data_IF_802603130176
#
_entry.id   IF_802603130176
#
_cell.length_a   1.000
_cell.length_b   1.000
_cell.length_c   1.000
_cell.angle_alpha   90.00
_cell.angle_beta   90.00
_cell.angle_gamma   90.00
#
_symmetry.space_group_name_H-M   'P 1'
#
loop_
_entity.id
_entity.type
_entity.pdbx_description
1 polymer ?
#
# COMPACT_ATOMS: atom_id res chain seq x y z
N UNK A 1 12.83 -9.68 -29.50
CA UNK A 1 13.61 -8.61 -30.41
C UNK A 1 12.01 -7.49 -30.56
N UNK A 2 11.67 -6.30 -29.77
CA UNK A 2 10.60 -5.57 -29.77
C UNK A 2 11.56 -4.63 -30.15
N UNK A 3 12.62 -4.28 -30.50
CA UNK A 3 13.45 -3.77 -31.53
C UNK A 3 13.77 -3.33 -32.68
N UNK A 4 13.32 -4.85 -33.44
CA UNK A 4 13.61 -5.29 -34.53
C UNK A 4 12.28 -5.50 -35.36
N UNK A 5 11.36 -4.52 -35.72
CA UNK A 5 10.26 -4.48 -36.23
C UNK A 5 10.40 -5.16 -38.05
N UNK A 6 9.57 -6.04 -38.06
CA UNK A 6 9.86 -6.59 -39.58
C UNK A 6 8.82 -5.90 -40.37
N UNK A 7 8.07 -5.41 -39.84
CA UNK A 7 6.78 -4.94 -40.65
C UNK A 7 6.42 -3.59 -40.09
N UNK A 8 6.13 -2.34 -40.92
CA UNK A 8 5.52 -1.08 -41.08
C UNK A 8 5.27 -1.03 -39.72
N UNK A 9 5.81 0.04 -38.89
CA UNK A 9 5.24 0.32 -37.80
C UNK A 9 4.99 1.92 -37.81
N UNK A 10 3.83 2.28 -38.49
CA UNK A 10 3.75 3.80 -38.50
C UNK A 10 2.74 4.57 -37.33
N UNK A 11 2.67 4.13 -36.59
CA UNK A 11 1.69 4.87 -35.34
C UNK A 11 3.30 4.91 -34.28
N UNK A 12 4.44 3.99 -34.47
CA UNK A 12 5.35 3.97 -33.51
C UNK A 12 5.16 3.43 -32.10
N UNK A 13 4.21 2.19 -31.85
CA UNK A 13 3.78 1.88 -31.67
C UNK A 13 5.01 0.84 -30.61
N UNK A 14 5.05 1.06 -29.30
CA UNK A 14 6.14 0.13 -28.48
C UNK A 14 5.42 -1.75 -28.25
N UNK A 15 6.34 -2.19 -29.74
CA UNK A 15 6.74 -3.68 -30.04
C UNK A 15 7.07 -4.44 -28.57
N UNK A 16 7.25 -3.81 -27.73
CA UNK A 16 7.58 -4.26 -25.71
C UNK A 16 6.43 -4.55 -24.97
N UNK A 17 5.41 -5.41 -24.99
CA UNK A 17 4.83 -5.74 -24.07
C UNK A 17 5.08 -5.70 -22.77
N UNK A 18 3.88 -4.76 -21.80
CA UNK A 18 3.96 -5.32 -20.49
C UNK A 18 4.06 -6.02 -19.70
N UNK A 19 4.27 -7.28 -20.36
CA UNK A 19 4.52 -8.49 -19.36
C UNK A 19 4.27 -9.37 -20.38
N UNK A 20 5.02 -10.96 -20.41
CA UNK A 20 4.55 -12.44 -20.90
C UNK A 20 3.83 -13.07 -19.90
N UNK A 21 3.18 -14.43 -20.27
CA UNK A 21 2.32 -15.26 -20.17
C UNK A 21 2.85 -16.36 -21.11
N UNK A 22 3.56 -17.30 -20.55
CA UNK A 22 4.53 -18.70 -22.07
C UNK A 22 3.69 -20.20 -21.72
N UNK A 23 2.74 -20.72 -21.83
CA UNK A 23 2.61 -21.70 -21.79
C UNK A 23 3.01 -22.51 -23.05
N UNK A 24 4.03 -23.83 -22.52
CA UNK A 24 4.90 -24.73 -22.81
C UNK A 24 5.56 -24.49 -23.98
N UNK A 25 6.60 -23.26 -24.00
CA UNK A 25 7.04 -22.24 -24.94
C UNK A 25 8.18 -22.86 -25.37
N UNK A 26 8.32 -22.78 -26.98
CA UNK A 26 9.51 -22.79 -27.69
C UNK A 26 10.13 -21.43 -27.85
N UNK A 27 11.36 -21.25 -27.19
CA UNK A 27 12.49 -20.54 -26.77
C UNK A 27 13.62 -20.79 -27.40
N UNK A 28 14.55 -21.89 -27.82
CA UNK A 28 15.76 -21.90 -28.98
C UNK A 28 15.67 -22.41 -29.98
N UNK A 29 16.29 -22.15 -30.70
CA UNK A 29 16.78 -23.08 -32.04
C UNK A 29 17.94 -23.76 -32.04
N UNK A 30 18.56 -24.14 -30.52
CA UNK A 30 19.97 -24.93 -30.18
C UNK A 30 19.64 -26.38 -30.26
N UNK A 31 20.01 -26.99 -30.59
CA UNK A 31 20.01 -28.38 -30.05
C UNK A 31 20.44 -28.59 -28.64
N UNK A 32 20.51 -29.32 -27.56
CA UNK A 32 19.17 -30.40 -27.89
C UNK A 32 17.19 -29.98 -28.16
N UNK A 33 17.16 -28.40 -27.57
CA UNK A 33 16.07 -28.34 -27.09
C UNK A 33 15.24 -27.82 -28.04
N UNK A 34 15.82 -27.84 -29.07
CA UNK A 34 15.12 -27.16 -30.72
C UNK A 34 13.81 -27.76 -31.08
N UNK A 35 12.69 -27.28 -30.82
CA UNK A 35 11.43 -27.67 -31.40
C UNK A 35 11.47 -27.89 -33.19
N UNK A 36 11.74 -28.37 -33.77
CA UNK A 36 12.15 -28.55 -35.26
C UNK A 36 11.08 -27.79 -36.28
N UNK A 37 10.05 -28.45 -35.84
CA UNK A 37 8.83 -28.04 -36.75
C UNK A 37 8.06 -26.92 -36.23
N UNK A 38 8.75 -25.84 -35.36
CA UNK A 38 8.05 -24.45 -34.63
C UNK A 38 9.73 -23.59 -35.34
N UNK A 39 10.50 -24.00 -35.33
CA UNK A 39 11.81 -23.18 -36.09
C UNK A 39 11.43 -23.35 -37.88
N UNK A 40 10.71 -24.51 -38.04
CA UNK A 40 10.79 -24.10 -39.79
C UNK A 40 9.78 -23.31 -40.02
N UNK A 41 8.66 -23.70 -39.21
CA UNK A 41 7.39 -22.49 -39.66
C UNK A 41 7.77 -21.12 -39.32
N UNK A 42 8.64 -20.53 -38.66
CA UNK A 42 8.73 -18.98 -38.03
C UNK A 42 10.09 -18.64 -39.24
N UNK A 43 10.72 -19.51 -39.30
CA UNK A 43 12.13 -19.17 -40.73
C UNK A 43 11.11 -18.95 -42.40
N UNK A 44 10.08 -19.86 -42.11
CA UNK A 44 9.74 -20.39 -43.48
C UNK A 44 10.36 -20.97 -44.97
N UNK A 45 10.14 -21.05 -46.28
CA UNK A 45 10.85 -21.54 -47.08
C UNK A 45 11.43 -20.32 -47.83
N UNK A 46 12.35 -20.61 -48.57
CA UNK A 46 13.44 -19.62 -49.30
C UNK A 46 12.53 -18.91 -50.41
N UNK A 47 12.52 -18.01 -50.85
CA UNK A 47 12.42 -17.62 -51.91
C UNK A 47 13.30 -17.17 -52.98
N UNK A 48 13.12 -16.73 -54.71
CA UNK A 48 13.91 -16.88 -55.35
C UNK A 48 14.29 -18.22 -55.67
N UNK A 49 15.68 -18.52 -56.40
CA UNK A 49 16.34 -19.57 -56.98
C UNK A 49 16.61 -20.57 -56.26
N UNK A 50 16.25 -21.22 -55.07
CA UNK A 50 16.04 -21.84 -54.35
C UNK A 50 14.57 -21.85 -53.54
N UNK A 51 14.07 -21.71 -54.26
CA UNK A 51 12.48 -21.69 -53.42
C UNK A 51 11.66 -22.84 -53.10
N UNK A 52 11.18 -22.87 -52.16
CA UNK A 52 10.63 -24.35 -51.30
C UNK A 52 11.48 -25.22 -50.64
N UNK A 53 12.71 -24.64 -50.17
CA UNK A 53 13.60 -25.27 -49.36
C UNK A 53 13.82 -24.25 -47.96
N UNK A 54 13.97 -25.23 -47.12
CA UNK A 54 14.36 -24.45 -46.01
C UNK A 54 15.98 -23.66 -45.73
N UNK A 55 15.63 -22.47 -45.62
CA UNK A 55 17.11 -21.38 -45.62
C UNK A 55 17.79 -22.18 -43.95
N UNK A 56 19.26 -22.65 -44.84
CA UNK A 56 20.26 -22.96 -43.94
C UNK A 56 20.89 -21.74 -42.81
N UNK A 57 20.72 -21.80 -41.88
CA UNK A 57 20.56 -21.17 -40.55
C UNK A 57 21.81 -21.08 -40.25
N UNK A 58 22.84 -20.10 -39.92
CA UNK A 58 24.00 -19.82 -39.15
C UNK A 58 23.82 -19.70 -37.98
N UNK A 59 25.38 -19.48 -37.20
CA UNK A 59 25.39 -19.62 -35.75
C UNK A 59 24.56 -18.13 -35.31
N UNK A 60 24.46 -16.83 -36.10
CA UNK A 60 23.96 -15.70 -35.90
C UNK A 60 22.40 -16.03 -35.95
N UNK A 61 21.82 -16.46 -36.99
CA UNK A 61 20.51 -16.64 -37.05
C UNK A 61 20.09 -17.42 -35.79
N UNK A 62 20.17 -19.14 -35.21
CA UNK A 62 20.39 -19.65 -34.55
C UNK A 62 20.41 -18.60 -33.08
N UNK A 63 21.31 -17.82 -32.57
CA UNK A 63 21.71 -17.01 -31.60
C UNK A 63 20.09 -15.73 -31.61
N UNK A 64 19.96 -15.07 -32.64
CA UNK A 64 18.98 -14.37 -33.10
C UNK A 64 17.65 -14.97 -32.48
N UNK A 65 17.43 -16.05 -32.81
CA UNK A 65 15.88 -16.67 -32.75
C UNK A 65 15.58 -17.22 -31.49
N UNK A 66 17.11 -17.74 -30.58
CA UNK A 66 17.01 -18.09 -29.16
C UNK A 66 16.65 -17.00 -28.32
N UNK A 67 15.27 -16.95 -27.64
CA UNK A 67 14.93 -16.36 -26.56
C UNK A 67 15.57 -16.31 -26.09
N UNK A 68 16.47 -16.91 -24.99
CA UNK A 68 17.27 -17.13 -23.64
C UNK A 68 18.62 -16.60 -24.11
N UNK A 69 19.13 -16.51 -25.49
CA UNK A 69 20.34 -15.55 -25.68
C UNK A 69 20.10 -13.96 -25.57
N UNK A 70 18.88 -13.63 -26.02
CA UNK A 70 18.67 -12.02 -25.76
C UNK A 70 17.68 -11.86 -24.92
N UNK A 71 17.80 -12.15 -23.37
CA UNK A 71 17.67 -11.76 -22.32
C UNK A 71 18.26 -10.39 -21.54
N UNK A 72 17.27 -9.33 -21.52
CA UNK A 72 18.02 -8.19 -21.05
C UNK A 72 17.10 -7.68 -20.07
N UNK A 73 17.62 -6.61 -19.54
CA UNK A 73 16.81 -6.47 -18.05
C UNK A 73 15.82 -5.00 -18.54
N UNK A 74 15.32 -4.91 -19.62
CA UNK A 74 14.44 -4.53 -20.41
C UNK A 74 13.14 -5.37 -21.07
N UNK A 75 13.69 -7.10 -20.87
CA UNK A 75 12.56 -8.02 -21.29
C UNK A 75 11.49 -8.13 -19.76
N UNK A 76 10.05 -8.30 -20.65
CA UNK A 76 8.89 -7.98 -19.70
C UNK A 76 8.94 -9.11 -18.46
N UNK A 77 8.70 -8.71 -17.46
CA UNK A 77 8.09 -9.81 -16.82
C UNK A 77 7.44 -10.94 -17.00
N UNK A 78 7.96 -11.99 -16.50
CA UNK A 78 7.35 -13.53 -17.53
C UNK A 78 7.17 -14.64 -16.06
N UNK A 79 5.52 -14.64 -16.67
CA UNK A 79 4.90 -16.04 -15.84
C UNK A 79 5.16 -17.22 -16.95
N UNK A 80 5.73 -18.39 -17.04
CA UNK A 80 6.18 -19.18 -17.88
C UNK A 80 5.71 -20.73 -16.70
N UNK A 81 4.68 -21.54 -17.62
CA UNK A 81 4.74 -22.88 -17.37
C UNK A 81 4.70 -23.83 -18.35
N UNK A 82 5.06 -25.29 -17.97
CA UNK A 82 4.96 -26.29 -18.79
C UNK A 82 4.94 -27.52 -18.08
N UNK A 83 4.49 -28.66 -18.64
CA UNK A 83 5.01 -30.00 -17.92
C UNK A 83 5.77 -30.24 -18.66
N UNK A 84 6.52 -31.29 -17.01
CA UNK A 84 7.97 -31.71 -16.78
C UNK A 84 8.35 -33.08 -18.00
N UNK A 85 7.12 -33.47 -18.61
CA UNK A 85 6.78 -34.83 -19.53
C UNK A 85 6.10 -34.23 -20.66
N UNK A 86 6.79 -33.14 -20.78
CA UNK A 86 6.20 -32.43 -22.30
C UNK A 86 6.61 -33.36 -23.50
N UNK A 87 6.27 -34.32 -24.35
CA UNK A 87 6.75 -34.81 -25.15
C UNK A 87 7.06 -34.27 -26.83
N UNK A 88 5.90 -32.76 -26.48
CA UNK A 88 6.49 -31.96 -28.05
C UNK A 88 7.48 -30.80 -28.09
N UNK A 89 6.80 -29.99 -27.13
CA UNK A 89 8.45 -29.59 -26.62
C UNK A 89 8.90 -29.60 -25.71
N UNK A 90 10.46 -29.74 -25.65
CA UNK A 90 11.34 -29.87 -24.43
C UNK A 90 11.02 -28.80 -23.62
N UNK A 91 10.39 -29.29 -22.17
CA UNK A 91 10.38 -28.61 -20.50
C UNK A 91 12.00 -27.52 -20.85
N UNK A 92 12.84 -27.98 -21.02
CA UNK A 92 14.56 -27.12 -20.96
C UNK A 92 14.31 -26.13 -21.91
N UNK A 93 13.30 -25.70 -22.39
CA UNK A 93 13.50 -24.48 -23.17
C UNK A 93 12.62 -23.76 -21.92
N UNK A 94 11.70 -24.20 -21.14
CA UNK A 94 11.41 -23.08 -19.80
C UNK A 94 12.36 -22.79 -18.73
N UNK A 95 13.42 -23.82 -19.01
CA UNK A 95 14.33 -23.65 -17.66
C UNK A 95 15.39 -22.59 -17.97
N UNK A 96 15.84 -23.19 -19.73
CA UNK A 96 16.40 -21.93 -20.69
C UNK A 96 16.24 -20.31 -20.13
N UNK A 97 14.97 -20.17 -20.36
CA UNK A 97 14.47 -19.25 -20.70
C UNK A 97 14.15 -18.39 -19.09
N UNK A 98 13.96 -19.17 -18.30
CA UNK A 98 13.58 -18.65 -16.71
C UNK A 98 14.88 -18.33 -15.93
N UNK A 99 16.38 -19.04 -16.24
CA UNK A 99 17.27 -19.35 -16.14
C UNK A 99 17.96 -17.59 -16.78
N UNK A 100 17.92 -17.52 -17.93
CA UNK A 100 18.09 -16.38 -18.55
C UNK A 100 17.96 -14.65 -17.97
N UNK A 101 16.46 -15.02 -17.69
CA UNK A 101 15.51 -14.00 -17.09
C UNK A 101 16.19 -13.79 -15.79
N UNK A 102 16.48 -14.59 -14.67
CA UNK A 102 17.14 -14.75 -13.18
C UNK A 102 18.19 -14.40 -13.44
N UNK A 103 19.05 -14.60 -14.37
CA UNK A 103 20.76 -14.13 -14.56
C UNK A 103 20.21 -12.30 -14.78
N UNK A 104 19.34 -12.06 -15.53
CA UNK A 104 19.45 -10.72 -16.13
C UNK A 104 18.26 -9.81 -15.22
N UNK A 105 18.07 -10.22 -13.96
CA UNK A 105 17.06 -9.35 -12.68
C UNK A 105 15.64 -9.16 -13.67
N UNK A 106 15.29 -9.80 -14.70
CA UNK A 106 13.93 -10.01 -14.66
C UNK A 106 12.94 -10.76 -14.41
N UNK A 107 11.73 -10.70 -13.58
CA UNK A 107 11.23 -10.97 -12.79
C UNK A 107 10.40 -12.07 -13.74
N UNK A 108 10.68 -13.37 -12.54
CA UNK A 108 9.79 -13.95 -13.24
C UNK A 108 9.43 -15.00 -12.32
N UNK A 109 7.97 -15.79 -12.68
CA UNK A 109 7.53 -16.76 -11.82
C UNK A 109 7.28 -17.99 -13.27
N UNK A 110 7.51 -19.26 -12.19
CA UNK A 110 7.37 -20.42 -13.23
C UNK A 110 6.33 -21.37 -12.56
N UNK A 111 5.41 -22.05 -12.81
CA UNK A 111 4.68 -23.03 -12.51
C UNK A 111 4.88 -24.52 -14.13
N UNK A 112 5.27 -25.14 -12.66
CA UNK A 112 5.91 -26.39 -13.68
C UNK A 112 4.71 -27.46 -13.03
N UNK A 113 4.13 -28.52 -14.11
CA UNK A 113 3.17 -29.38 -13.80
C UNK A 113 4.64 -30.89 -13.80
N UNK A 114 4.78 -31.50 -12.80
CA UNK A 114 5.57 -32.91 -12.29
C UNK A 114 4.83 -33.74 -13.77
N UNK A 115 4.02 -34.16 -14.38
CA UNK A 115 3.51 -34.62 -15.40
C UNK A 115 1.97 -33.83 -16.02
N UNK A 116 2.41 -34.17 -16.96
CA UNK A 116 0.93 -33.64 -17.96
C UNK A 116 1.36 -33.81 -19.67
N UNK A 117 0.18 -33.68 -20.56
CA UNK A 117 0.49 -33.50 -21.69
C UNK A 117 0.80 -32.19 -22.45
N UNK A 118 1.72 -32.03 -23.95
CA UNK A 118 1.61 -30.73 -24.34
C UNK A 118 -0.21 -30.59 -24.51
N UNK A 119 -0.31 -29.16 -24.41
CA UNK A 119 -1.83 -28.43 -25.06
C UNK A 119 -2.77 -29.10 -24.18
N UNK A 120 -2.83 -28.91 -22.69
CA UNK A 120 -3.68 -28.49 -21.70
C UNK A 120 -4.12 -27.81 -21.56
N UNK A 121 -4.66 -26.50 -22.68
CA UNK A 121 -5.51 -25.52 -22.16
C UNK A 121 -5.57 -24.51 -21.17
N UNK A 122 -6.67 -23.46 -21.19
CA UNK A 122 -6.45 -23.15 -20.20
C UNK A 122 -7.38 -24.03 -18.29
N UNK A 123 -7.85 -24.72 -18.62
CA UNK A 123 -7.91 -25.88 -17.66
C UNK A 123 -7.32 -26.78 -17.46
N UNK A 124 -6.43 -27.62 -16.97
CA UNK A 124 -6.41 -28.96 -17.28
C UNK A 124 -6.38 -29.65 -16.09
N UNK A 125 -7.21 -30.64 -16.79
CA UNK A 125 -8.40 -31.55 -16.61
C UNK A 125 -7.61 -32.61 -15.28
N UNK A 126 -6.30 -32.89 -15.75
CA UNK A 126 -5.72 -33.75 -15.03
C UNK A 126 -4.85 -33.63 -13.41
N UNK A 127 -4.67 -32.06 -13.67
CA UNK A 127 -4.45 -31.38 -12.73
C UNK A 127 -5.24 -30.45 -11.15
N UNK A 128 -4.58 -30.78 -10.14
CA UNK A 128 -5.43 -30.30 -9.01
C UNK A 128 -5.45 -29.18 -8.45
N UNK A 129 -4.35 -28.35 -8.98
CA UNK A 129 -3.39 -26.74 -8.80
C UNK A 129 -3.62 -26.48 -10.51
N UNK A 130 -4.05 -25.97 -10.95
CA UNK A 130 -4.53 -25.03 -12.44
C UNK A 130 -3.53 -23.88 -12.63
N UNK A 131 -2.37 -23.77 -13.19
CA UNK A 131 -1.41 -23.27 -13.74
C UNK A 131 -2.18 -21.35 -14.40
N UNK A 132 -3.18 -21.20 -14.50
CA UNK A 132 -4.39 -20.07 -14.93
C UNK A 132 -4.49 -19.35 -13.54
N UNK A 133 -4.78 -20.03 -12.26
CA UNK A 133 -5.34 -19.47 -10.90
C UNK A 133 -3.57 -18.64 -10.53
N UNK A 134 -2.64 -19.60 -10.31
CA UNK A 134 -1.36 -19.29 -10.27
C UNK A 134 -0.91 -17.83 -10.95
N UNK A 135 -1.21 -17.68 -12.64
CA UNK A 135 -0.98 -16.86 -13.18
C UNK A 135 -1.93 -15.46 -13.19
N UNK A 136 -3.48 -15.65 -12.67
CA UNK A 136 -3.78 -14.66 -12.00
C UNK A 136 -3.72 -14.05 -10.74
N UNK A 137 -3.12 -14.90 -9.86
CA UNK A 137 -2.38 -14.63 -8.54
C UNK A 137 -1.24 -13.67 -9.14
N UNK A 138 0.02 -14.31 -9.79
CA UNK A 138 1.14 -13.23 -10.07
C UNK A 138 0.58 -12.20 -11.12
N UNK A 139 -0.23 -11.74 -11.91
CA UNK A 139 -0.91 -10.86 -12.48
C UNK A 139 -1.29 -9.59 -11.25
N UNK A 140 -2.15 -10.22 -9.82
CA UNK A 140 -2.91 -9.63 -9.25
C UNK A 140 -1.35 -8.74 -9.01
N UNK A 141 -0.52 -9.36 -8.28
CA UNK A 141 0.32 -9.37 -7.33
C UNK A 141 1.10 -7.98 -7.99
N UNK A 142 1.80 -8.26 -9.48
CA UNK A 142 2.33 -7.65 -10.08
C UNK A 142 1.77 -6.32 -10.86
N UNK A 143 0.53 -6.18 -11.14
CA UNK A 143 -0.22 -5.87 -12.21
C UNK A 143 -1.62 -4.80 -11.98
N UNK A 144 -2.07 -5.65 -10.83
CA UNK A 144 -3.53 -5.05 -10.21
C UNK A 144 -3.58 -4.65 -9.08
N UNK A 145 -2.27 -3.63 -8.70
CA UNK A 145 -2.76 -3.33 -7.35
C UNK A 145 -3.53 -2.37 -7.95
N UNK A 146 -4.43 -1.45 -6.81
CA UNK A 146 -5.50 -0.28 -7.32
C UNK A 146 -5.33 0.91 -6.97
N UNK A 147 -4.83 1.66 -7.45
CA UNK A 147 -4.16 3.45 -7.00
C UNK A 147 -4.22 3.71 -5.81
N UNK A 148 -3.26 3.53 -5.00
CA UNK A 148 -3.14 3.64 -3.76
C UNK A 148 -3.71 4.60 -3.25
N UNK A 149 -4.72 4.57 -2.43
CA UNK A 149 -5.71 5.43 -1.86
C UNK A 149 -4.87 5.86 -0.13
N UNK A 150 -3.99 6.17 0.00
CA UNK A 150 -2.59 6.47 0.44
C UNK A 150 -3.05 7.05 2.18
N UNK A 151 -4.18 8.29 1.74
CA UNK A 151 -4.61 9.31 2.84
C UNK A 151 -6.12 8.20 3.13
N UNK A 152 -6.47 7.05 2.91
CA UNK A 152 -7.81 5.96 2.85
C UNK A 152 -8.89 6.89 2.91
N UNK A 153 -8.95 7.91 1.54
CA UNK A 153 -10.09 8.52 1.71
C UNK A 153 -11.52 7.73 1.97
N UNK A 154 -11.16 6.14 1.31
CA UNK A 154 -12.76 5.92 1.06
C UNK A 154 -13.04 5.54 2.34
N UNK A 155 -12.41 5.43 3.75
CA UNK A 155 -12.76 4.98 4.75
C UNK A 155 -14.04 5.20 5.23
N UNK A 156 -14.19 6.66 5.13
CA UNK A 156 -15.66 7.37 5.98
C UNK A 156 -15.99 8.05 4.62
N UNK A 157 -15.65 7.64 3.40
CA UNK A 157 -16.56 8.66 2.80
C UNK A 157 -18.16 8.30 2.19
N UNK A 158 -18.82 6.91 2.61
CA UNK A 158 -19.85 6.66 2.83
C UNK A 158 -20.74 7.41 4.14
N UNK A 159 -19.79 7.20 5.38
CA UNK A 159 -19.86 7.63 6.65
C UNK A 159 -20.46 9.03 6.79
N UNK A 160 -19.74 9.55 5.91
CA UNK A 160 -19.71 11.52 5.96
C UNK A 160 -20.82 11.51 5.04
N UNK A 161 -21.06 11.28 3.85
CA UNK A 161 -22.66 11.26 3.32
C UNK A 161 -23.73 11.02 3.78
N UNK A 162 -23.38 9.85 5.02
CA UNK A 162 -25.16 9.82 5.98
C UNK A 162 -25.19 10.69 7.06
N UNK A 163 -24.32 11.14 7.81
CA UNK A 163 -23.98 11.99 8.47
C UNK A 163 -24.61 13.53 7.98
N UNK A 164 -23.95 13.94 6.79
CA UNK A 164 -25.01 15.15 6.27
C UNK A 164 -24.32 16.31 7.04
N UNK A 165 -24.99 17.37 6.53
CA UNK A 165 -24.52 18.76 7.45
C UNK A 165 -25.23 18.66 8.94
N UNK A 166 -24.56 19.54 9.71
CA UNK A 166 -24.84 19.56 11.12
C UNK A 166 -26.20 20.62 11.21
N UNK A 167 -27.90 20.14 11.51
CA UNK A 167 -28.76 20.62 11.78
C UNK A 167 -28.54 21.76 12.93
N UNK A 168 -29.51 22.89 12.83
CA UNK A 168 -29.53 24.47 13.29
C UNK A 168 -28.83 24.16 14.68
N UNK A 169 -28.22 24.76 15.34
CA UNK A 169 -28.13 24.33 17.02
C UNK A 169 -27.46 23.30 17.18
N UNK A 170 -26.74 22.58 16.32
CA UNK A 170 -25.83 21.18 16.69
C UNK A 170 -24.62 21.64 16.44
N UNK A 171 -23.82 21.35 17.79
CA UNK A 171 -22.54 21.17 18.93
C UNK A 171 -21.74 20.36 18.39
N UNK A 172 -21.61 20.16 16.71
CA UNK A 172 -21.00 18.59 16.09
C UNK A 172 -19.31 18.79 16.46
N UNK A 173 -18.76 18.01 17.02
CA UNK A 173 -17.33 17.56 17.61
C UNK A 173 -16.87 16.16 16.36
N UNK A 174 -15.61 17.06 15.84
CA UNK A 174 -15.28 15.95 15.17
C UNK A 174 -13.75 15.63 16.04
N UNK A 175 -13.81 13.85 16.46
CA UNK A 175 -12.22 13.32 16.81
C UNK A 175 -11.04 13.20 15.60
N UNK A 176 -10.25 13.86 15.18
CA UNK A 176 -9.25 13.29 14.30
C UNK A 176 -8.31 12.72 15.03
N UNK A 177 -7.63 11.44 14.26
CA UNK A 177 -6.69 10.67 14.90
C UNK A 177 -6.46 9.49 14.38
N UNK A 178 -5.71 8.55 14.96
CA UNK A 178 -5.16 7.09 14.28
C UNK A 178 -5.64 5.99 15.16
N UNK A 179 -5.22 4.99 15.53
CA UNK A 179 -5.95 3.87 15.85
C UNK A 179 -6.31 4.23 17.61
N UNK A 180 -5.54 4.74 18.51
CA UNK A 180 -6.16 5.60 19.54
C UNK A 180 -7.34 6.08 19.06
N UNK A 181 -7.57 6.99 18.20
CA UNK A 181 -9.06 7.39 18.35
C UNK A 181 -10.22 6.39 17.43
N UNK A 182 -9.43 5.75 16.85
CA UNK A 182 -10.86 4.32 16.31
C UNK A 182 -11.34 3.31 17.39
N UNK A 183 -9.89 3.31 17.90
CA UNK A 183 -10.35 2.21 18.86
C UNK A 183 -11.54 2.82 20.06
N UNK A 184 -11.57 3.95 20.41
CA UNK A 184 -12.08 4.38 21.23
C UNK A 184 -13.61 4.14 21.14
N UNK A 185 -14.43 4.31 20.06
CA UNK A 185 -15.49 3.57 19.61
C UNK A 185 -15.76 1.97 19.78
N UNK A 186 -14.72 1.66 19.75
CA UNK A 186 -14.39 -0.10 19.85
C UNK A 186 -14.51 -0.56 20.89
N UNK A 187 -13.97 0.42 22.20
CA UNK A 187 -14.19 0.00 23.27
C UNK A 187 -14.89 0.80 24.71
N UNK A 188 -15.40 1.95 24.10
CA UNK A 188 -16.59 2.52 24.76
C UNK A 188 -17.43 2.97 23.74
N UNK A 189 -18.44 2.72 22.78
CA UNK A 189 -19.31 2.96 22.03
C UNK A 189 -20.17 4.05 22.33
N UNK A 190 -20.50 4.27 23.74
CA UNK A 190 -21.29 4.75 24.79
C UNK A 190 -20.58 6.15 24.45
N UNK A 191 -19.41 6.52 24.60
CA UNK A 191 -18.43 8.09 24.60
C UNK A 191 -19.43 8.99 23.35
N UNK A 192 -19.22 8.28 22.21
CA UNK A 192 -19.70 8.65 20.80
C UNK A 192 -21.60 8.93 20.63
N UNK A 193 -22.01 7.70 21.08
CA UNK A 193 -23.34 7.15 21.10
C UNK A 193 -24.41 8.25 21.58
N UNK A 194 -25.69 9.06 20.99
CA UNK A 194 -26.55 9.81 21.33
C UNK A 194 -25.77 11.52 21.45
N UNK A 195 -24.57 11.47 21.28
CA UNK A 195 -23.41 12.73 21.64
C UNK A 195 -23.68 13.15 19.92
N UNK A 196 -23.02 14.61 19.52
CA UNK A 196 -23.04 14.88 18.36
C UNK A 196 -21.04 14.83 18.15
N UNK A 197 -20.83 13.68 18.58
CA UNK A 197 -19.36 13.44 18.45
C UNK A 197 -19.56 12.67 17.34
N UNK A 198 -18.30 13.00 16.53
CA UNK A 198 -17.91 11.84 14.96
C UNK A 198 -16.43 11.42 15.28
N UNK A 199 -16.07 10.42 15.55
CA UNK A 199 -14.85 9.40 14.96
C UNK A 199 -14.01 9.82 14.00
N UNK A 200 -12.90 9.81 13.58
CA UNK A 200 -12.46 9.67 12.53
C UNK A 200 -10.72 9.53 12.55
N UNK A 201 -10.90 8.49 13.45
CA UNK A 201 -9.88 7.32 13.69
C UNK A 201 -9.66 6.73 12.79
N UNK A 202 -8.73 6.76 12.00
CA UNK A 202 -8.33 5.54 11.36
C UNK A 202 -6.76 4.92 11.45
N UNK A 203 -6.66 3.41 11.64
CA UNK A 203 -5.07 2.65 12.83
C UNK A 203 -4.45 2.76 11.72
N UNK A 204 -3.03 3.21 12.35
CA UNK A 204 -1.58 3.27 11.75
C UNK A 204 -1.16 4.44 11.06
N UNK A 205 -2.34 5.59 11.31
CA UNK A 205 -2.22 6.65 10.22
C UNK A 205 -1.13 7.62 10.81
N UNK A 206 -0.44 8.44 9.85
CA UNK A 206 0.38 9.43 10.26
C UNK A 206 -0.13 10.74 10.27
N UNK A 207 -0.01 11.94 10.35
CA UNK A 207 0.07 13.57 10.42
C UNK A 207 0.22 13.44 9.09
N UNK A 208 1.23 13.17 7.90
CA UNK A 208 0.61 13.55 6.08
C UNK A 208 -0.88 12.69 5.88
N UNK A 209 -1.05 11.50 6.38
CA UNK A 209 -2.14 11.32 5.99
C UNK A 209 -3.72 11.83 6.13
N UNK A 210 -3.71 12.51 7.45
CA UNK A 210 -4.47 12.87 8.53
C UNK A 210 -4.79 14.12 7.62
N UNK A 211 -3.66 14.91 7.69
CA UNK A 211 -3.90 16.35 6.96
C UNK A 211 -4.45 16.18 5.57
N UNK A 212 -4.29 15.32 4.51
CA UNK A 212 -4.45 14.92 3.16
C UNK A 212 -6.51 14.67 3.50
N UNK A 213 -6.09 13.93 4.24
CA UNK A 213 -8.06 13.75 4.75
C UNK A 213 -8.56 14.74 4.92
N UNK A 214 -7.96 15.80 5.98
CA UNK A 214 -8.10 16.87 6.75
C UNK A 214 -9.65 17.07 5.98
N UNK A 215 -9.55 17.84 4.56
CA UNK A 215 -11.31 18.71 4.50
C UNK A 215 -11.84 17.58 4.08
N UNK A 216 -11.95 16.28 3.56
CA UNK A 216 -12.99 15.37 3.57
C UNK A 216 -13.45 14.68 5.15
N UNK A 217 -12.68 14.89 6.07
CA UNK A 217 -13.04 14.14 7.27
C UNK A 217 -13.27 15.07 8.37
N UNK A 218 -12.42 16.02 8.24
CA UNK A 218 -13.11 17.80 9.13
C UNK A 218 -14.04 18.41 8.28
N UNK A 219 -13.41 19.56 7.99
CA UNK A 219 -13.96 20.68 7.09
C UNK A 219 -15.50 20.72 6.94
N UNK A 220 -15.73 19.41 5.75
CA UNK A 220 -16.80 19.04 5.02
C UNK A 220 -17.96 18.73 6.14
N UNK A 221 -17.46 18.08 7.19
CA UNK A 221 -18.42 18.10 8.42
C UNK A 221 -18.84 19.22 8.94
N UNK A 222 -18.48 19.93 8.68
CA UNK A 222 -18.89 21.84 9.67
C UNK A 222 -18.72 21.39 11.04
N UNK A 223 -17.80 20.80 11.91
CA UNK A 223 -18.00 20.60 12.95
C UNK A 223 -17.51 22.26 13.97
N UNK A 224 -18.07 22.25 15.37
CA UNK A 224 -17.79 23.32 15.96
C UNK A 224 -16.09 23.19 16.89
N UNK A 225 -15.79 22.34 16.92
CA UNK A 225 -14.77 21.46 17.98
C UNK A 225 -14.37 20.33 16.50
N UNK A 226 -12.64 20.55 16.52
CA UNK A 226 -11.90 19.97 16.44
C UNK A 226 -11.13 18.72 16.91
N UNK A 227 -10.95 17.63 17.96
CA UNK A 227 -9.62 17.45 18.60
C UNK A 227 -8.93 16.76 17.68
N UNK A 228 -7.86 16.89 18.02
CA UNK A 228 -6.59 16.52 16.92
C UNK A 228 -5.92 15.34 17.97
N UNK A 229 -5.86 13.97 18.06
CA UNK A 229 -4.81 13.57 18.65
C UNK A 229 -3.45 12.86 17.67
N UNK A 230 -2.35 13.40 17.09
CA UNK A 230 -1.86 12.55 16.13
C UNK A 230 -0.50 12.14 16.22
N UNK A 231 0.63 12.12 15.74
CA UNK A 231 1.71 11.84 16.03
C UNK A 231 2.40 10.64 16.60
N UNK A 232 1.92 9.66 17.06
CA UNK A 232 2.41 8.21 17.67
C UNK A 232 2.63 7.25 16.95
N UNK A 233 2.14 7.43 15.26
CA UNK A 233 2.64 6.50 13.96
C UNK A 233 4.05 7.09 13.62
N UNK A 234 3.45 8.73 13.39
CA UNK A 234 5.23 9.41 12.44
C UNK A 234 6.23 9.05 13.13
N UNK A 235 6.29 9.33 14.44
CA UNK A 235 7.46 8.81 15.42
C UNK A 235 7.92 7.02 15.55
N UNK A 236 6.60 6.63 15.10
CA UNK A 236 7.18 5.25 14.95
C UNK A 236 7.21 4.61 13.25
N UNK A 237 7.61 5.97 12.65
CA UNK A 237 7.83 6.04 10.87
C UNK A 237 7.09 4.81 10.41
N UNK A 238 5.52 4.97 10.52
CA UNK A 238 4.67 4.31 9.54
C UNK A 238 4.43 4.62 8.51
N UNK A 239 5.21 5.68 7.71
CA UNK A 239 5.23 6.28 6.52
C UNK A 239 6.54 6.30 5.77
N UNK A 240 7.62 6.08 6.86
CA UNK A 240 8.83 6.11 6.19
C UNK A 240 9.37 7.50 7.37
N UNK A 241 11.19 7.90 7.36
CA UNK A 241 11.51 8.36 8.41
C UNK A 241 10.69 10.28 8.06
N UNK A 242 10.68 10.81 9.55
CA UNK A 242 10.15 11.90 9.70
C UNK A 242 10.76 13.03 11.16
N UNK A 243 10.89 13.88 10.69
CA UNK A 243 11.15 14.81 11.52
C UNK A 243 10.27 15.38 13.00
N UNK A 244 10.10 15.65 14.27
CA UNK A 244 9.13 16.05 15.00
C UNK A 244 8.77 17.59 14.42
N UNK A 245 9.67 18.21 14.13
CA UNK A 245 9.18 19.23 13.79
C UNK A 245 8.25 19.23 12.32
N UNK A 246 8.44 18.52 11.43
CA UNK A 246 7.77 17.77 10.22
C UNK A 246 6.76 17.66 10.45
N UNK A 247 6.65 16.74 11.95
CA UNK A 247 5.06 15.88 12.56
C UNK A 247 3.98 17.33 13.10
N UNK A 248 4.73 18.50 13.93
CA UNK A 248 4.46 19.42 14.25
C UNK A 248 3.69 20.30 12.70
N UNK A 249 4.28 20.82 11.90
CA UNK A 249 4.11 21.64 10.76
C UNK A 249 2.51 20.84 10.30
N UNK A 250 2.47 19.78 10.16
CA UNK A 250 1.65 18.91 9.68
C UNK A 250 0.22 19.27 10.48
N UNK A 251 0.22 18.79 11.93
CA UNK A 251 -0.22 19.01 12.86
C UNK A 251 -0.62 21.42 12.69
N UNK A 252 0.18 22.03 12.74
CA UNK A 252 0.03 23.43 12.25
C UNK A 252 -0.88 23.54 11.12
N UNK A 253 -0.30 22.81 10.26
CA UNK A 253 -1.24 23.01 8.81
C UNK A 253 -2.58 22.61 9.13
N UNK A 254 -2.90 21.69 9.72
CA UNK A 254 -4.61 21.30 9.85
C UNK A 254 -5.08 22.04 11.06
N UNK A 255 -4.76 22.60 12.04
CA UNK A 255 -4.89 23.61 12.79
C UNK A 255 -5.59 24.70 12.02
N UNK A 256 -4.48 25.73 11.16
CA UNK A 256 -4.86 26.39 10.20
C UNK A 256 -5.95 26.33 9.25
N UNK A 257 -6.12 25.29 8.89
CA UNK A 257 -6.75 24.84 7.68
C UNK A 257 -8.63 25.32 8.64
N UNK A 258 -8.18 24.14 9.77
CA UNK A 258 -9.46 24.26 10.77
C UNK A 258 -9.98 25.79 10.64
N UNK A 259 -9.02 26.35 11.62
CA UNK A 259 -9.14 28.10 11.53
C UNK A 259 -9.63 28.75 10.94
N UNK A 260 -9.24 28.71 9.39
CA UNK A 260 -9.77 29.12 7.60
C UNK A 260 -11.52 29.07 7.63
N UNK A 261 -11.91 27.73 8.65
CA UNK A 261 -13.20 27.29 7.98
C UNK A 261 -13.95 27.51 9.71
N UNK A 262 -13.60 28.29 10.29
CA UNK A 262 -14.56 28.84 11.82
C UNK A 262 -14.29 27.68 12.81
N UNK A 263 -13.78 26.62 12.30
CA UNK A 263 -13.78 25.47 13.37
C UNK A 263 -13.01 25.56 14.53
N UNK A 264 -13.10 25.30 15.66
CA UNK A 264 -12.34 25.70 16.98
C UNK A 264 -11.72 24.47 17.28
N UNK A 265 -10.09 24.36 17.79
CA UNK A 265 -9.22 23.22 17.72
C UNK A 265 -8.83 23.60 19.20
N UNK A 266 -8.79 21.80 19.49
CA UNK A 266 -8.32 21.45 20.60
C UNK A 266 -7.25 20.51 20.47
N UNK A 267 -6.01 20.62 20.57
CA UNK A 267 -4.78 20.00 20.28
C UNK A 267 -4.40 18.85 21.34
N UNK A 268 -4.34 17.94 21.81
CA UNK A 268 -3.86 16.99 22.45
C UNK A 268 -2.72 16.30 22.24
N UNK A 269 -2.12 16.05 23.72
CA UNK A 269 -1.10 15.60 23.96
C UNK A 269 -0.99 14.26 23.57
N UNK A 270 0.11 13.49 22.68
CA UNK A 270 0.24 12.38 22.32
C UNK A 270 0.33 11.50 23.81
N UNK A 271 -0.23 10.58 23.51
CA UNK A 271 -0.65 9.60 24.77
C UNK A 271 0.79 8.94 25.05
N UNK A 272 1.32 8.65 26.33
CA UNK A 272 2.71 7.72 26.94
C UNK A 272 2.97 6.72 25.71
N UNK A 273 4.14 5.99 25.40
CA UNK A 273 4.82 4.90 25.01
C UNK A 273 5.95 4.86 25.29
N UNK A 274 6.32 3.53 25.85
CA UNK A 274 8.04 3.56 26.00
C UNK A 274 8.27 2.80 24.90
N UNK A 275 7.91 2.02 24.36
CA UNK A 275 8.26 1.42 23.40
C UNK A 275 7.47 0.70 22.35
N UNK A 276 7.55 0.58 20.99
CA UNK A 276 6.24 0.14 20.01
C UNK A 276 6.49 -1.49 19.52
N UNK A 277 5.82 -2.40 20.19
CA UNK A 277 5.98 -3.66 19.71
C UNK A 277 5.70 -4.46 18.11
N UNK A 278 5.34 -3.47 17.49
CA UNK A 278 5.45 -3.39 16.19
C UNK A 278 6.66 -3.01 15.41
N UNK A 279 7.35 -2.01 16.05
CA UNK A 279 8.73 -1.58 15.99
C UNK A 279 9.64 -1.07 16.76
N UNK A 280 10.15 -1.81 17.65
CA UNK A 280 11.02 -1.92 18.62
C UNK A 280 12.29 -1.17 18.21
N UNK A 281 12.79 -0.36 19.35
CA UNK A 281 14.34 0.89 19.39
C UNK A 281 13.96 2.13 19.00
N UNK A 282 12.57 2.79 18.41
CA UNK A 282 11.73 4.01 18.65
C UNK A 282 12.42 5.00 19.31
N UNK A 283 12.75 4.83 20.77
CA UNK A 283 12.67 5.70 21.99
C UNK A 283 11.44 6.37 21.66
N UNK A 284 10.07 6.05 21.67
CA UNK A 284 9.14 7.00 21.84
C UNK A 284 9.21 7.57 23.48
N UNK A 285 9.59 6.83 24.21
CA UNK A 285 9.49 7.18 25.77
C UNK A 285 10.08 8.82 25.79
N UNK A 286 11.20 8.87 25.14
CA UNK A 286 11.93 10.45 25.04
C UNK A 286 11.21 11.46 23.66
N UNK A 287 11.26 10.95 22.64
CA UNK A 287 10.32 11.51 21.16
C UNK A 287 8.78 12.29 21.66
N UNK A 288 7.85 11.09 22.30
CA UNK A 288 6.71 11.76 22.87
C UNK A 288 6.53 12.91 23.30
N UNK A 289 7.68 13.12 24.34
CA UNK A 289 7.51 14.41 25.76
C UNK A 289 8.07 15.19 24.92
N UNK A 290 8.98 15.09 23.76
CA UNK A 290 9.58 16.17 23.11
C UNK A 290 8.03 17.27 22.27
N UNK A 291 8.14 15.92 21.56
CA UNK A 291 6.55 16.45 20.55
C UNK A 291 5.38 17.20 21.27
N UNK A 292 5.33 16.62 22.93
CA UNK A 292 3.90 17.04 23.13
C UNK A 292 4.05 18.60 23.44
N UNK A 293 5.62 18.91 24.18
CA UNK A 293 6.65 20.25 24.97
C UNK A 293 5.70 21.38 23.18
N UNK A 294 6.47 20.47 22.86
CA UNK A 294 6.42 21.48 20.86
C UNK A 294 4.86 21.70 20.48
N UNK A 295 3.65 21.03 20.43
CA UNK A 295 2.14 20.93 20.68
C UNK A 295 1.58 21.70 21.51
N UNK A 296 2.28 21.92 22.75
CA UNK A 296 1.50 22.54 23.79
C UNK A 296 2.04 24.35 23.46
N UNK A 297 2.93 24.32 23.15
CA UNK A 297 3.80 25.77 23.23
C UNK A 297 3.25 26.08 21.62
N UNK A 298 2.69 25.60 20.83
CA UNK A 298 2.17 25.96 19.88
C UNK A 298 0.58 26.15 19.79
N UNK A 299 0.27 25.02 20.36
CA UNK A 299 -1.35 25.22 20.80
C UNK A 299 -1.71 26.76 21.29
N UNK A 300 -0.87 26.98 22.69
CA UNK A 300 -0.56 28.26 22.93
C UNK A 300 -0.61 29.99 22.22
N UNK A 301 0.28 29.80 21.75
CA UNK A 301 0.71 30.52 20.39
C UNK A 301 -0.27 30.92 19.38
N UNK A 302 -1.36 29.59 18.89
CA UNK A 302 -2.19 29.53 18.12
C UNK A 302 -3.67 29.96 19.19
N UNK A 303 -4.09 30.08 20.04
CA UNK A 303 -5.16 30.27 20.82
C UNK A 303 -5.55 29.10 20.72
N UNK A 304 -5.31 28.16 20.26
CA UNK A 304 -6.50 26.43 20.80
C UNK A 304 -6.11 25.91 21.97
N UNK A 305 -6.80 25.05 22.36
CA UNK A 305 -6.87 24.54 23.85
C UNK A 305 -6.26 23.34 23.58
N UNK A 306 -5.27 23.45 24.58
CA UNK A 306 -4.36 22.12 24.91
C UNK A 306 -4.37 21.23 26.05
N UNK A 307 -5.02 20.15 25.57
CA UNK A 307 -6.06 18.80 26.00
C UNK A 307 -4.68 18.13 26.18
N UNK A 308 -4.73 17.59 27.61
CA UNK A 308 -3.68 16.63 28.29
C UNK A 308 -3.45 15.22 28.89
N UNK A 309 -3.85 14.58 27.99
CA UNK A 309 -3.73 13.36 28.21
C UNK A 309 -2.46 12.61 28.33
N UNK A 310 -1.08 12.51 28.50
CA UNK A 310 -0.25 12.31 28.85
C UNK A 310 0.56 12.59 30.07
N UNK A 311 0.37 13.10 30.91
CA UNK A 311 0.75 13.74 32.04
C UNK A 311 -0.77 12.42 33.30
N UNK A 312 -1.48 12.31 32.33
CA UNK A 312 -2.65 11.44 33.05
C UNK A 312 -2.08 10.04 33.09
N UNK A 313 -2.05 10.00 32.12
CA UNK A 313 -1.49 8.00 31.45
C UNK A 313 -0.24 7.58 31.75
N UNK A 314 0.80 8.69 32.18
CA UNK A 314 2.21 8.45 31.95
C UNK A 314 2.42 7.76 33.18
N UNK A 315 3.75 6.97 32.95
CA UNK A 315 4.29 6.00 34.23
C UNK A 315 5.76 6.77 34.06
N UNK A 316 6.59 6.18 35.15
CA UNK A 316 8.10 6.68 35.75
C UNK A 316 8.58 6.23 34.70
N UNK A 317 8.57 5.41 34.01
CA UNK A 317 8.93 5.11 32.36
C UNK A 317 9.26 5.98 30.95
N UNK A 318 8.37 7.22 31.65
CA UNK A 318 7.70 7.69 30.24
C UNK A 318 7.14 6.91 29.23
N UNK A 319 6.40 5.33 29.63
CA UNK A 319 5.61 4.94 28.47
C UNK A 319 4.12 5.04 29.51
N UNK A 320 2.78 4.22 29.12
CA UNK A 320 1.63 3.91 29.06
C UNK A 320 1.56 3.26 30.74
N UNK A 321 0.82 3.73 31.70
CA UNK A 321 0.45 3.04 32.82
C UNK A 321 0.22 1.46 32.48
N UNK A 322 0.45 0.43 32.92
CA UNK A 322 0.19 -1.25 32.13
C UNK A 322 -1.19 -0.99 32.30
N UNK A 323 -2.10 -0.77 34.05
CA UNK A 323 -3.19 -0.88 33.64
C UNK A 323 -4.33 0.07 33.25
N UNK A 324 -3.96 0.61 32.08
CA UNK A 324 -4.75 1.81 30.95
C UNK A 324 -4.38 1.09 29.69
N UNK A 325 -3.35 0.22 29.32
CA UNK A 325 -3.31 -0.19 27.99
C UNK A 325 -3.07 -1.88 27.82
N UNK A 326 -3.49 -2.37 26.81
CA UNK A 326 -3.37 -3.76 26.58
C UNK A 326 -1.78 -4.22 25.59
N UNK A 327 -1.27 -2.99 24.96
CA UNK A 327 0.02 -3.18 24.66
C UNK A 327 1.21 -2.26 24.86
N UNK A 328 0.98 -1.13 25.82
CA UNK A 328 2.00 -0.35 25.99
C UNK A 328 1.92 1.29 25.08
N UNK A 329 0.98 1.18 24.78
CA UNK A 329 0.75 2.06 23.36
C UNK A 329 -0.89 2.61 23.31
N UNK A 330 -1.81 1.63 23.16
CA UNK A 330 -2.91 2.11 22.99
C UNK A 330 -4.00 1.73 24.16
N UNK A 331 -5.14 2.36 24.80
CA UNK A 331 -5.77 2.52 25.70
C UNK A 331 -6.53 1.18 25.73
N UNK A 332 -6.89 0.48 26.68
CA UNK A 332 -7.44 0.19 27.14
C UNK A 332 -9.23 0.43 27.83
N UNK A 333 -10.27 -0.19 28.45
CA UNK A 333 -11.10 0.90 28.51
C UNK A 333 -11.08 1.68 29.29
N UNK A 334 -10.26 1.37 30.33
CA UNK A 334 -9.99 1.97 31.47
C UNK A 334 -9.07 3.30 31.24
N UNK A 335 -8.28 3.33 30.00
CA UNK A 335 -7.39 3.74 29.77
C UNK A 335 -8.34 5.18 28.94
N UNK A 336 -9.71 5.06 28.29
CA UNK A 336 -9.99 5.43 27.96
C UNK A 336 -11.11 6.37 28.65
N UNK A 337 -11.49 5.84 29.88
CA UNK A 337 -12.09 6.63 30.83
C UNK A 337 -11.12 7.33 31.63
N UNK A 338 -9.88 7.41 31.42
CA UNK A 338 -9.19 8.56 31.99
C UNK A 338 -9.16 9.98 31.48
N UNK A 339 -9.44 9.39 29.72
CA UNK A 339 -9.33 10.49 28.51
C UNK A 339 -10.52 10.91 28.14
N UNK A 340 -11.39 10.67 28.53
CA UNK A 340 -13.61 10.99 28.51
C UNK A 340 -13.52 12.36 28.85
N UNK A 341 -13.01 12.45 30.54
CA UNK A 341 -13.46 14.04 31.26
C UNK A 341 -12.81 14.73 30.73
N UNK A 342 -11.07 14.32 30.36
CA UNK A 342 -10.55 14.99 29.77
C UNK A 342 -10.29 15.98 28.82
N UNK A 343 -11.01 15.12 27.68
CA UNK A 343 -11.52 15.84 26.23
C UNK A 343 -12.76 16.70 26.98
N UNK A 344 -13.92 15.99 27.35
CA UNK A 344 -15.16 16.80 27.52
C UNK A 344 -14.88 18.43 27.75
N UNK A 345 -14.18 18.37 29.17
CA UNK A 345 -13.51 19.41 29.55
C UNK A 345 -12.94 20.90 28.58
N UNK A 346 -11.72 19.76 27.27
CA UNK A 346 -11.49 20.65 26.26
C UNK A 346 -12.10 21.03 25.41
N UNK A 347 -13.38 20.78 24.99
CA UNK A 347 -14.16 21.15 24.26
C UNK A 347 -15.14 21.74 24.56
N UNK A 348 -15.27 21.83 26.06
CA UNK A 348 -15.96 22.52 26.56
C UNK A 348 -15.72 24.22 26.51
N UNK A 349 -14.30 24.12 26.56
CA UNK A 349 -13.36 25.37 27.09
C UNK A 349 -13.11 26.22 25.47
N UNK A 350 -13.31 24.84 24.45
CA UNK A 350 -13.12 25.31 23.13
C UNK A 350 -14.49 26.33 22.62
N UNK A 351 -15.55 25.38 23.45
CA UNK A 351 -16.61 26.24 22.62
C UNK A 351 -16.97 27.25 23.55
N UNK A 352 -16.54 27.74 24.92
CA UNK A 352 -16.72 29.02 24.86
C UNK A 352 -15.64 29.94 24.18
N UNK A 353 -14.50 29.81 24.23
CA UNK A 353 -13.57 31.00 23.17
C UNK A 353 -14.44 31.76 22.39
N UNK A 354 -14.49 32.81 22.33
CA UNK A 354 -15.20 33.66 21.09
C UNK A 354 -14.49 33.94 19.91
#
# INVERSE_FOLDING_TARGET
>A
HFNDAKIANPKNTSLRPDFMILNYPVITFSEPLVHRGSRNNLIGKSTGLNAGELPQLDENDIRYFSSELNVTVNTPPTFITAPMTDDAVPVGNTFAFTAALQQNKVPVETFIYNKGPHGYGMKNPLAKEQWIDACIQWLNRNFNQPPMDWPNLRRYAEENKKIGLPKPGENRIVFMGNSITEGWKNFDPAFFEGKHYVNRGIGGQTTPQMLLRFQQDVIELKPKVVVILAGINDIANNTGPITLEQILNNIISMTELAKLNGIKVVLSSVTPAFDFPWRPGMEPNIKVYQLNQMIKNYAMKAGAVYLDYYSAMVDDNHGLKRELGYDGVHPNLVGYKVMEPLAEKAIEEALKKK
#
